data_IF_574546380140
#
_entry.id   IF_574546380140
#
_cell.length_a   1.000
_cell.length_b   1.000
_cell.length_c   1.000
_cell.angle_alpha   90.00
_cell.angle_beta   90.00
_cell.angle_gamma   90.00
#
_symmetry.space_group_name_H-M   'P 1'
#
loop_
_entity.id
_entity.type
_entity.pdbx_description
1 polymer ?
#
# COMPACT_ATOMS: atom_id res chain seq x y z
N UNK A 1 16.04 1.33 -7.27
CA UNK A 1 16.12 -0.39 -8.37
C UNK A 1 16.48 0.57 -9.64
N UNK A 2 15.10 1.00 -10.49
CA UNK A 2 15.53 1.17 -11.61
C UNK A 2 16.00 2.70 -11.57
N UNK A 3 15.18 3.43 -10.99
CA UNK A 3 16.20 4.67 -10.59
C UNK A 3 17.59 5.10 -10.26
N UNK A 4 17.96 4.64 -9.44
CA UNK A 4 19.62 4.31 -9.22
C UNK A 4 20.02 3.90 -10.56
N UNK A 5 19.63 3.13 -11.27
CA UNK A 5 20.71 2.82 -13.08
C UNK A 5 21.04 3.99 -13.46
N UNK A 6 20.23 4.86 -13.18
CA UNK A 6 20.37 6.60 -13.57
C UNK A 6 20.80 7.79 -13.17
N UNK A 7 20.37 7.32 -11.84
CA UNK A 7 21.10 8.21 -10.74
C UNK A 7 22.23 8.06 -9.82
N UNK A 8 22.95 6.80 -10.48
CA UNK A 8 23.81 6.99 -9.32
C UNK A 8 25.43 6.74 -10.21
N UNK A 9 26.51 7.58 -9.59
CA UNK A 9 27.23 7.90 -10.20
C UNK A 9 28.18 6.80 -11.31
N UNK A 10 28.06 5.51 -10.39
CA UNK A 10 28.73 4.56 -11.03
C UNK A 10 27.71 3.67 -11.81
N UNK A 11 26.35 3.61 -11.97
CA UNK A 11 25.30 3.16 -12.91
C UNK A 11 25.71 3.55 -14.61
N UNK A 12 25.33 1.89 -15.03
CA UNK A 12 25.74 2.37 -16.55
C UNK A 12 25.35 3.48 -17.63
N UNK A 13 23.84 4.09 -16.86
CA UNK A 13 23.25 4.39 -17.36
C UNK A 13 22.90 6.44 -16.66
N UNK A 14 24.38 6.07 -15.95
CA UNK A 14 24.32 7.84 -15.28
C UNK A 14 24.43 9.11 -15.90
N UNK A 15 23.36 9.66 -15.88
CA UNK A 15 23.25 11.17 -16.97
C UNK A 15 22.33 10.91 -18.50
N UNK A 16 22.24 9.64 -18.68
CA UNK A 16 21.99 9.63 -20.02
C UNK A 16 20.42 9.99 -20.26
N UNK A 17 19.56 10.21 -19.36
CA UNK A 17 18.26 10.29 -19.81
C UNK A 17 17.69 11.35 -18.16
N UNK A 18 16.85 12.06 -18.42
CA UNK A 18 15.98 12.78 -17.36
C UNK A 18 15.15 12.15 -16.69
N UNK A 19 15.51 11.93 -15.17
CA UNK A 19 14.67 10.87 -14.23
C UNK A 19 13.54 11.75 -14.28
N UNK A 20 12.10 11.97 -13.92
CA UNK A 20 11.11 12.58 -13.93
C UNK A 20 9.96 11.72 -12.86
N UNK A 21 9.96 12.39 -11.57
CA UNK A 21 9.01 11.72 -10.58
C UNK A 21 7.81 11.91 -10.81
N UNK A 22 6.91 10.85 -10.86
CA UNK A 22 5.34 11.19 -11.44
C UNK A 22 5.10 11.00 -9.61
N UNK A 23 4.41 12.28 -8.75
CA UNK A 23 3.76 12.05 -7.55
C UNK A 23 2.68 11.66 -7.83
N UNK A 24 1.79 11.01 -6.62
CA UNK A 24 0.12 10.52 -6.46
C UNK A 24 -0.55 11.57 -7.18
N UNK A 25 -1.54 11.22 -7.92
CA UNK A 25 -3.01 11.52 -8.29
C UNK A 25 -3.67 12.39 -7.38
N UNK A 26 -3.85 13.46 -7.77
CA UNK A 26 -4.08 14.25 -6.51
C UNK A 26 -5.57 13.85 -5.63
N UNK A 27 -6.56 13.79 -4.47
CA UNK A 27 -7.14 13.28 -4.14
C UNK A 27 -8.82 13.24 -4.98
N UNK A 28 -8.80 15.10 -5.04
CA UNK A 28 -10.06 15.21 -5.37
C UNK A 28 -10.31 15.16 -7.33
N UNK A 29 -9.15 15.33 -7.66
CA UNK A 29 -8.41 14.97 -9.56
C UNK A 29 -9.51 13.40 -9.37
N UNK A 30 -8.59 12.59 -8.71
CA UNK A 30 -8.50 11.06 -9.10
C UNK A 30 -10.86 11.10 -8.73
N UNK A 31 -10.87 11.39 -7.47
CA UNK A 31 -12.46 11.11 -7.19
C UNK A 31 -13.36 11.43 -8.03
N UNK A 32 -13.11 12.80 -8.76
CA UNK A 32 -13.61 13.14 -9.99
C UNK A 32 -13.23 12.38 -11.54
N UNK A 33 -12.14 11.97 -11.24
CA UNK A 33 -11.99 10.84 -12.32
C UNK A 33 -13.01 9.38 -12.27
N UNK A 34 -12.58 8.89 -11.21
CA UNK A 34 -13.42 7.69 -10.77
C UNK A 34 -14.99 7.95 -11.31
N UNK A 35 -16.01 8.98 -10.63
CA UNK A 35 -17.18 9.50 -10.71
C UNK A 35 -17.59 9.42 -12.62
N UNK A 36 -16.78 9.82 -13.23
CA UNK A 36 -16.66 10.40 -14.78
C UNK A 36 -16.84 9.26 -15.12
N UNK A 37 -15.39 7.77 -14.95
CA UNK A 37 -15.98 6.88 -15.86
C UNK A 37 -17.05 5.85 -15.49
N UNK A 38 -17.69 6.27 -14.30
CA UNK A 38 -18.76 5.32 -14.27
C UNK A 38 -19.99 5.86 -14.73
N UNK A 39 -20.01 6.86 -14.80
CA UNK A 39 -21.02 7.63 -15.33
C UNK A 39 -20.94 7.42 -16.95
N UNK A 40 -19.52 7.31 -17.64
CA UNK A 40 -19.25 7.01 -19.13
C UNK A 40 -20.23 5.63 -19.55
N UNK A 41 -19.90 4.84 -18.60
CA UNK A 41 -20.78 3.72 -18.58
C UNK A 41 -22.33 3.31 -18.18
N UNK A 42 -22.83 4.42 -18.20
CA UNK A 42 -24.62 4.36 -17.52
C UNK A 42 -24.36 3.67 -16.28
N UNK A 43 -23.24 4.15 -15.15
CA UNK A 43 -23.22 3.48 -13.83
C UNK A 43 -23.22 4.93 -13.05
N UNK A 44 -23.47 4.75 -12.04
CA UNK A 44 -23.43 5.93 -10.46
C UNK A 44 -22.46 5.00 -9.73
N UNK A 45 -21.56 6.08 -8.83
CA UNK A 45 -21.01 5.82 -7.91
C UNK A 45 -21.32 6.86 -6.79
N UNK A 46 -21.54 6.25 -5.67
CA UNK A 46 -21.93 7.06 -4.41
C UNK A 46 -20.84 7.47 -4.06
N UNK A 47 -20.66 9.28 -3.41
CA UNK A 47 -19.25 9.91 -2.54
C UNK A 47 -18.37 9.45 -1.46
N UNK A 48 -19.21 8.55 -0.83
CA UNK A 48 -18.94 7.45 0.26
C UNK A 48 -17.92 6.65 -0.24
N UNK A 49 -18.47 6.32 -1.38
CA UNK A 49 -18.07 4.72 -2.07
C UNK A 49 -16.59 5.15 -2.32
N UNK A 50 -16.08 6.39 -3.09
CA UNK A 50 -15.38 6.96 -3.90
C UNK A 50 -14.08 7.45 -2.65
N UNK A 51 -15.09 8.17 -1.49
CA UNK A 51 -13.55 8.25 -0.73
C UNK A 51 -12.80 6.82 0.15
N UNK A 52 -14.03 6.12 0.68
CA UNK A 52 -13.35 4.85 1.12
C UNK A 52 -12.48 4.08 -0.13
N UNK A 53 -12.74 4.22 -1.33
CA UNK A 53 -11.79 3.27 -2.49
C UNK A 53 -10.65 4.43 -2.46
N UNK A 54 -9.91 5.57 -2.38
CA UNK A 54 -9.29 6.45 -2.16
C UNK A 54 -8.44 6.20 -1.10
N UNK A 55 -9.04 6.06 0.16
CA UNK A 55 -8.48 5.92 1.29
C UNK A 55 -7.68 4.49 1.99
N UNK A 56 -8.72 3.53 1.03
CA UNK A 56 -8.29 2.11 1.64
C UNK A 56 -7.75 1.62 0.76
N UNK A 57 -7.31 1.83 -0.57
CA UNK A 57 -5.71 2.20 -1.64
C UNK A 57 -5.07 2.97 -1.23
N UNK A 58 -4.82 3.94 -0.43
CA UNK A 58 -3.79 4.90 -0.43
C UNK A 58 -3.54 5.46 -2.31
N UNK A 59 -4.77 5.96 -1.86
CA UNK A 59 -4.84 6.52 -3.83
C UNK A 59 -3.51 6.22 -4.78
N UNK A 60 -3.29 4.54 -4.48
CA UNK A 60 -2.29 4.20 -5.61
C UNK A 60 -2.77 3.68 -6.29
N UNK A 61 -2.85 3.99 -8.00
CA UNK A 61 -3.62 4.23 -8.91
C UNK A 61 -3.78 2.35 -8.90
N UNK A 62 -2.73 1.41 -9.23
CA UNK A 62 -2.85 0.10 -9.55
C UNK A 62 -4.23 -0.23 -8.45
N UNK A 63 -3.88 -0.48 -7.11
CA UNK A 63 -4.82 -0.79 -6.31
C UNK A 63 -6.55 -0.18 -6.65
N UNK A 64 -6.07 1.19 -6.68
CA UNK A 64 -7.38 1.92 -6.84
C UNK A 64 -8.17 1.36 -8.30
N UNK A 65 -7.19 1.23 -9.13
CA UNK A 65 -8.23 0.70 -10.53
C UNK A 65 -8.54 -0.35 -10.39
N UNK A 66 -8.24 -1.11 -9.82
CA UNK A 66 -8.08 -2.79 -9.67
C UNK A 66 -9.83 -2.67 -8.64
N UNK A 67 -10.17 -2.28 -7.85
CA UNK A 67 -10.82 -2.16 -6.59
C UNK A 67 -11.88 -1.32 -8.03
N UNK A 68 -11.91 -0.16 -7.70
CA UNK A 68 -12.75 0.21 -8.94
C UNK A 68 -13.16 -0.85 -9.88
N UNK A 69 -12.35 -1.81 -10.83
CA UNK A 69 -13.01 -2.24 -11.64
C UNK A 69 -13.96 -3.52 -11.22
N UNK A 70 -13.30 -4.21 -10.12
CA UNK A 70 -14.15 -5.21 -9.24
C UNK A 70 -15.75 -4.72 -8.68
N UNK A 71 -15.85 -3.47 -8.32
CA UNK A 71 -16.87 -3.17 -8.18
C UNK A 71 -17.71 -2.45 -9.16
N UNK A 72 -17.19 -2.12 -10.62
CA UNK A 72 -17.85 -2.49 -12.05
C UNK A 72 -18.31 -3.21 -12.11
N UNK A 73 -17.81 -4.62 -12.21
CA UNK A 73 -17.60 -5.89 -12.40
C UNK A 73 -19.76 -6.06 -11.84
N UNK A 74 -19.44 -6.20 -10.19
CA UNK A 74 -21.09 -6.83 -9.52
C UNK A 74 -22.24 -5.45 -9.34
N UNK A 75 -22.01 -4.15 -9.55
CA UNK A 75 -22.80 -3.15 -9.99
C UNK A 75 -24.25 -3.07 -10.97
N UNK A 76 -25.05 -2.96 -11.14
CA UNK A 76 -25.67 -2.98 -12.34
C UNK A 76 -26.00 -1.12 -12.49
N UNK A 77 -26.09 -0.33 -11.83
CA UNK A 77 -26.73 1.12 -11.81
C UNK A 77 -25.73 1.76 -11.00
N UNK A 78 -25.76 1.25 -10.04
CA UNK A 78 -25.49 2.05 -8.58
C UNK A 78 -24.28 1.33 -7.51
N UNK A 79 -23.05 2.31 -7.66
CA UNK A 79 -22.29 1.59 -6.27
C UNK A 79 -21.95 2.10 -5.21
N UNK A 80 -23.20 1.80 -4.06
CA UNK A 80 -23.00 2.45 -2.67
C UNK A 80 -21.40 1.79 -1.82
N UNK A 81 -21.12 2.00 -0.82
CA UNK A 81 -20.47 2.07 -0.27
C UNK A 81 -20.27 0.34 0.10
N UNK A 82 -21.34 -0.20 0.54
CA UNK A 82 -21.45 -1.82 0.63
C UNK A 82 -20.98 -2.25 -0.43
N UNK A 83 -21.37 -2.20 -1.62
CA UNK A 83 -20.70 -3.22 -3.21
C UNK A 83 -18.80 -2.73 -2.49
N UNK A 84 -18.58 -1.66 -2.51
CA UNK A 84 -16.98 -1.49 -2.26
C UNK A 84 -16.27 -2.38 -1.23
N UNK A 85 -17.17 -2.41 0.24
CA UNK A 85 -16.31 -3.14 1.11
C UNK A 85 -16.71 -4.79 0.82
N UNK A 86 -17.73 -5.29 -0.04
CA UNK A 86 -18.05 -6.45 -0.64
C UNK A 86 -16.92 -6.79 -1.36
N UNK A 87 -16.50 -6.43 -2.49
CA UNK A 87 -15.25 -5.86 -3.31
C UNK A 87 -13.90 -6.16 -2.86
N UNK A 88 -13.81 -5.37 -1.87
CA UNK A 88 -13.10 -5.36 -1.14
C UNK A 88 -12.53 -6.71 -0.57
N UNK A 89 -13.51 -6.94 0.25
CA UNK A 89 -13.09 -8.34 0.92
C UNK A 89 -12.66 -9.26 -0.28
N UNK A 90 -13.73 -9.53 -1.04
CA UNK A 90 -13.19 -10.17 -2.34
C UNK A 90 -12.31 -10.53 -2.81
N UNK A 91 -11.16 -9.45 -2.84
CA UNK A 91 -9.90 -9.06 -3.39
C UNK A 91 -9.02 -9.67 -2.11
N UNK A 92 -9.11 -9.36 -1.12
CA UNK A 92 -8.51 -10.11 0.18
C UNK A 92 -8.43 -11.81 0.21
N UNK A 93 -9.81 -12.43 0.14
CA UNK A 93 -10.31 -13.42 0.22
C UNK A 93 -9.73 -14.47 -1.27
N UNK A 94 -9.39 -13.69 -2.40
CA UNK A 94 -9.08 -14.58 -3.37
C UNK A 94 -7.09 -14.19 -3.65
N UNK A 95 -6.37 -13.40 -2.45
CA UNK A 95 -5.07 -13.44 -2.33
C UNK A 95 -4.33 -14.07 -1.48
N UNK A 96 -5.48 -14.58 -0.54
CA UNK A 96 -5.38 -14.90 1.09
C UNK A 96 -3.94 -16.02 0.82
N UNK A 97 -3.73 -17.16 0.01
CA UNK A 97 -3.20 -18.15 -0.52
C UNK A 97 -1.57 -17.96 -0.86
N UNK A 98 -1.45 -16.28 -1.60
CA UNK A 98 -0.65 -15.44 -1.93
C UNK A 98 0.27 -15.16 -0.74
N UNK A 99 -0.48 -14.37 0.21
CA UNK A 99 0.00 -13.59 1.32
C UNK A 99 -0.05 -14.70 2.55
N UNK A 100 -0.22 -15.97 2.89
CA UNK A 100 0.33 -16.85 3.39
C UNK A 100 1.76 -17.69 2.90
N UNK A 101 1.48 -17.84 1.65
CA UNK A 101 3.01 -18.51 1.01
C UNK A 101 4.19 -17.48 1.18
N UNK A 102 3.87 -15.70 1.17
CA UNK A 102 4.93 -15.03 1.93
C UNK A 102 4.77 -14.85 3.13
N UNK A 103 4.12 -15.53 3.86
CA UNK A 103 4.34 -15.82 5.50
C UNK A 103 5.30 -17.12 5.35
N UNK A 104 5.45 -18.26 4.74
CA UNK A 104 5.94 -18.83 4.94
C UNK A 104 7.66 -18.64 4.19
N UNK A 105 8.36 -17.44 3.90
CA UNK A 105 9.44 -17.01 3.65
C UNK A 105 9.77 -16.28 4.62
N UNK A 106 9.23 -15.79 5.52
CA UNK A 106 9.74 -15.07 6.69
C UNK A 106 9.64 -15.47 8.31
N UNK A 107 10.70 -14.93 9.10
CA UNK A 107 10.93 -15.26 10.76
C UNK A 107 9.32 -14.94 11.33
N UNK A 108 9.14 -16.10 12.23
CA UNK A 108 8.27 -14.97 13.34
C UNK A 108 8.49 -13.39 13.31
N UNK A 109 9.59 -13.35 13.44
CA UNK A 109 9.80 -11.98 14.01
C UNK A 109 9.80 -10.71 13.11
N UNK A 110 9.85 -11.20 11.81
CA UNK A 110 9.59 -10.28 10.81
C UNK A 110 8.03 -9.96 10.24
N UNK A 111 7.37 -11.27 10.47
CA UNK A 111 5.93 -11.32 10.41
C UNK A 111 5.56 -10.33 11.34
N UNK A 112 5.86 -10.62 12.75
CA UNK A 112 5.19 -10.01 13.35
C UNK A 112 5.20 -8.21 13.48
N UNK A 113 6.22 -7.76 13.16
CA UNK A 113 6.90 -6.75 12.86
C UNK A 113 5.83 -5.94 11.39
N UNK A 114 5.82 -7.06 10.59
CA UNK A 114 5.35 -6.29 9.56
C UNK A 114 3.19 -6.27 9.70
N UNK A 115 2.94 -7.42 10.60
CA UNK A 115 1.56 -6.95 11.24
C UNK A 115 1.00 -4.98 11.65
N UNK A 116 2.50 -5.25 12.88
CA UNK A 116 2.45 -4.03 13.52
C UNK A 116 2.58 -2.75 12.57
N UNK A 117 3.53 -2.60 11.30
CA UNK A 117 3.30 -1.76 10.83
C UNK A 117 2.10 -1.41 10.31
N UNK A 118 1.52 -2.70 9.35
CA UNK A 118 0.22 -2.58 8.65
C UNK A 118 -0.84 -2.18 9.65
N UNK A 119 -0.68 -2.39 11.12
CA UNK A 119 -2.06 -2.02 11.63
C UNK A 119 -1.86 -0.24 12.05
N UNK A 120 -0.82 0.16 11.91
CA UNK A 120 -0.22 1.27 12.19
C UNK A 120 -0.81 2.68 10.59
N UNK A 121 -0.67 1.65 9.59
CA UNK A 121 -0.53 2.29 8.28
C UNK A 121 0.53 2.83 8.16
N UNK A 122 1.08 3.93 8.36
CA UNK A 122 2.13 4.52 8.39
C UNK A 122 3.11 4.72 9.84
N UNK A 123 4.68 4.71 9.88
CA UNK A 123 5.23 4.24 10.70
C UNK A 123 6.61 5.39 10.64
N UNK A 124 6.85 6.57 11.53
CA UNK A 124 7.56 7.24 11.28
C UNK A 124 8.84 7.35 12.07
N UNK A 125 8.60 6.46 13.09
CA UNK A 125 9.64 5.72 14.15
C UNK A 125 9.74 4.40 14.57
N UNK A 126 10.06 4.31 13.70
CA UNK A 126 10.16 2.27 13.30
C UNK A 126 11.06 1.56 14.59
N UNK A 127 11.59 2.06 15.11
CA UNK A 127 12.25 1.75 16.10
C UNK A 127 11.79 2.37 17.69
N UNK A 128 11.14 3.22 17.64
CA UNK A 128 10.63 3.84 19.11
C UNK A 128 10.68 2.56 20.01
N UNK A 129 10.70 3.35 21.54
CA UNK A 129 10.20 2.43 22.10
C UNK A 129 8.76 2.34 22.25
N UNK A 130 7.95 3.07 22.45
CA UNK A 130 6.36 3.19 22.42
C UNK A 130 6.14 1.78 21.37
N UNK A 131 6.31 2.20 19.90
CA UNK A 131 6.35 1.40 19.16
C UNK A 131 6.61 -0.08 19.23
N UNK A 132 7.57 -0.42 19.63
CA UNK A 132 8.05 -1.97 19.94
C UNK A 132 7.73 -2.02 21.35
N UNK A 133 7.28 -1.40 22.69
CA UNK A 133 6.42 -2.03 23.41
C UNK A 133 4.91 -2.16 22.96
N UNK A 134 4.31 -1.20 22.39
CA UNK A 134 2.99 -1.77 21.93
C UNK A 134 2.75 -2.69 21.24
N UNK A 135 4.08 -3.52 20.31
CA UNK A 135 3.70 -4.65 19.79
C UNK A 135 4.39 -5.66 20.10
N UNK A 136 5.47 -5.90 21.26
CA UNK A 136 6.18 -6.77 22.03
C UNK A 136 7.20 -7.16 20.64
N UNK A 137 7.99 -6.35 20.08
CA UNK A 137 8.76 -6.62 19.17
C UNK A 137 10.07 -6.52 19.35
N UNK A 138 10.74 -6.40 20.71
CA UNK A 138 11.93 -6.50 21.14
C UNK A 138 12.77 -5.42 20.99
N UNK A 139 14.11 -5.41 21.15
CA UNK A 139 15.13 -4.63 21.27
C UNK A 139 15.69 -3.66 19.93
N UNK A 140 15.26 -2.41 20.25
CA UNK A 140 15.34 -1.50 18.88
C UNK A 140 16.62 -2.05 18.01
N UNK A 141 18.18 -2.75 18.38
CA UNK A 141 19.27 -3.44 17.54
C UNK A 141 18.86 -4.03 17.05
N UNK A 142 17.78 -5.04 17.64
CA UNK A 142 17.36 -6.40 16.60
C UNK A 142 16.47 -6.26 15.55
N UNK A 143 15.66 -5.24 16.05
CA UNK A 143 14.55 -4.38 14.69
C UNK A 143 15.33 -3.51 13.68
N UNK A 144 16.25 -3.16 14.13
CA UNK A 144 16.71 -2.41 12.71
C UNK A 144 16.96 -3.17 11.53
N UNK A 145 18.18 -4.18 12.16
CA UNK A 145 18.36 -5.18 11.20
C UNK A 145 17.32 -6.29 10.42
N UNK A 146 16.36 -6.22 10.91
CA UNK A 146 15.06 -6.98 10.99
C UNK A 146 14.61 -6.14 10.03
N UNK A 147 13.81 -4.41 9.86
CA UNK A 147 13.90 -3.50 9.48
C UNK A 147 14.31 -3.37 7.97
N UNK A 148 15.84 -3.53 7.59
CA UNK A 148 16.68 -3.37 6.49
C UNK A 148 16.05 -4.69 5.63
N UNK A 149 16.13 -5.84 6.27
CA UNK A 149 15.76 -6.80 5.69
C UNK A 149 14.43 -7.31 5.21
N UNK A 150 13.50 -6.26 5.84
CA UNK A 150 12.32 -6.07 5.20
C UNK A 150 11.83 -5.10 3.92
N UNK A 151 12.77 -4.06 3.96
CA UNK A 151 13.20 -2.82 3.31
C UNK A 151 13.77 -3.69 2.04
N UNK A 152 15.02 -4.46 1.63
CA UNK A 152 15.86 -5.45 1.13
C UNK A 152 14.61 -6.32 0.20
N UNK A 153 13.54 -6.93 0.96
CA UNK A 153 12.88 -8.33 0.32
C UNK A 153 11.62 -7.29 -0.08
N UNK A 154 11.29 -5.58 -0.39
CA UNK A 154 10.26 -4.71 -0.95
C UNK A 154 8.99 -5.34 -0.22
N UNK A 155 9.26 -5.73 1.14
CA UNK A 155 7.76 -5.46 1.69
C UNK A 155 7.62 -4.80 2.65
N UNK A 156 8.10 -4.13 2.93
CA UNK A 156 8.17 -2.39 3.15
C UNK A 156 8.81 -1.40 2.69
N UNK A 157 8.04 -0.31 2.07
CA UNK A 157 8.54 0.76 1.13
C UNK A 157 9.06 2.14 2.40
N UNK A 158 10.27 2.31 2.16
CA UNK A 158 10.72 3.81 3.40
C UNK A 158 10.03 4.77 2.20
N UNK A 159 9.79 5.71 2.98
CA UNK A 159 9.45 7.11 2.18
C UNK A 159 10.60 8.07 2.51
N UNK A 160 11.11 8.67 2.19
CA UNK A 160 11.97 10.14 2.18
C UNK A 160 11.52 11.84 2.42
N UNK A 161 11.30 12.00 3.34
CA UNK A 161 10.55 13.41 3.38
C UNK A 161 11.62 14.50 3.80
N UNK A 162 11.41 15.65 3.69
CA UNK A 162 12.60 16.81 4.53
C UNK A 162 12.13 16.66 5.93
N UNK A 163 10.86 16.13 6.53
CA UNK A 163 11.12 15.89 8.02
C UNK A 163 11.24 14.45 8.42
N UNK A 164 11.72 13.67 7.96
CA UNK A 164 12.48 11.99 7.67
C UNK A 164 11.63 11.19 7.41
N UNK A 165 12.04 9.86 7.50
CA UNK A 165 11.33 8.87 6.71
C UNK A 165 10.61 8.16 7.52
N UNK A 166 9.04 7.93 6.87
CA UNK A 166 8.23 7.22 7.08
C UNK A 166 8.23 5.62 6.43
N UNK A 167 7.44 4.45 7.14
CA UNK A 167 7.51 3.42 6.56
C UNK A 167 5.90 3.03 6.19
N UNK A 168 5.66 1.87 5.47
CA UNK A 168 4.55 1.48 5.45
C UNK A 168 4.66 -0.27 4.53
N UNK A 169 3.88 -0.57 5.18
CA UNK A 169 3.49 -2.16 3.74
C UNK A 169 3.77 -2.05 2.50
N UNK A 170 4.48 -2.33 1.09
CA UNK A 170 4.58 -1.70 -0.11
C UNK A 170 3.11 -2.11 -0.60
N UNK A 171 2.69 -3.53 -0.51
CA UNK A 171 1.58 -4.06 -1.27
C UNK A 171 0.51 -3.80 -0.44
N UNK A 172 -0.37 -2.50 -0.90
CA UNK A 172 -1.29 -2.11 -0.37
C UNK A 172 -2.61 -3.42 0.32
N UNK A 173 -3.10 -4.17 -0.59
CA UNK A 173 -3.94 -5.38 -0.25
C UNK A 173 -3.06 -6.54 0.79
N UNK A 174 -1.56 -6.24 0.89
CA UNK A 174 -1.03 -7.27 1.60
C UNK A 174 -1.42 -6.24 3.53
N UNK A 175 -1.07 -5.38 2.91
CA UNK A 175 -1.51 -4.05 4.06
C UNK A 175 -3.08 -4.62 4.85
N UNK A 176 -3.82 -4.31 4.10
CA UNK A 176 -5.02 -4.35 4.21
C UNK A 176 -5.43 -6.07 4.89
N UNK A 177 -4.62 -6.95 4.29
CA UNK A 177 -5.10 -8.48 4.67
C UNK A 177 -4.20 -8.59 6.20
N UNK A 178 -2.75 -8.15 6.64
CA UNK A 178 -1.63 -8.12 7.22
C UNK A 178 -2.65 -7.41 8.75
N UNK A 179 -3.80 -6.13 8.62
CA UNK A 179 -4.54 -5.56 9.39
C UNK A 179 -5.42 -6.41 10.36
N UNK A 180 -6.10 -6.85 9.84
CA UNK A 180 -6.92 -8.64 10.03
C UNK A 180 -6.45 -9.65 10.70
N UNK A 181 -4.86 -9.82 10.88
CA UNK A 181 -4.10 -10.99 11.26
C UNK A 181 -3.97 -9.72 12.43
#
# INVERSE_FOLDING_TARGET
>A
MIAEMFTAENAPFYESASVYSIDKIDREVYAKFIEQQFKAQKKEITADAIDFILDWTRTHTYYTQMLCNRVFQFVKKEAALVDVLVAADTILKEHTDTFLERRNLLTAKQWNYLIAVAKEGVVTEPTSAAFLQKYHLGAPSSVSRLLNSLLEKELLLETKTLEGSSYCVYNVFFSRWLERV
#
